data_IF_008908895338
#
_entry.id   IF_008908895338
#
_cell.length_a   1.000
_cell.length_b   1.000
_cell.length_c   1.000
_cell.angle_alpha   90.00
_cell.angle_beta   90.00
_cell.angle_gamma   90.00
#
_symmetry.space_group_name_H-M   'P 1'
#
loop_
_entity.id
_entity.type
_entity.pdbx_description
1 polymer ?
#
# COMPACT_ATOMS: atom_id res chain seq x y z
N UNK A 1 11.72 3.90 -32.01
CA UNK A 1 11.86 3.61 -30.92
C UNK A 1 12.64 5.01 -30.65
N UNK A 2 13.56 5.59 -31.52
CA UNK A 2 14.68 6.21 -30.89
C UNK A 2 14.17 7.66 -30.87
N UNK A 3 13.21 8.45 -31.50
CA UNK A 3 12.37 9.74 -31.57
C UNK A 3 11.07 9.75 -30.72
N UNK A 4 11.12 9.05 -29.62
CA UNK A 4 9.76 8.58 -29.06
C UNK A 4 9.28 10.04 -28.33
N UNK A 5 10.52 10.55 -27.83
CA UNK A 5 10.55 11.66 -26.55
C UNK A 5 11.13 12.66 -27.09
N UNK A 6 10.58 13.97 -26.63
CA UNK A 6 10.81 15.46 -26.63
C UNK A 6 11.93 15.62 -26.46
N UNK A 7 12.82 15.08 -25.53
CA UNK A 7 13.91 15.41 -24.96
C UNK A 7 13.80 14.28 -24.07
N UNK A 8 15.24 14.67 -22.78
CA UNK A 8 15.65 13.62 -21.61
C UNK A 8 14.90 13.39 -20.72
N UNK A 9 14.00 15.06 -20.20
CA UNK A 9 12.92 14.98 -19.33
C UNK A 9 11.94 14.39 -19.34
N UNK A 10 11.35 14.24 -20.80
CA UNK A 10 10.15 13.38 -21.06
C UNK A 10 10.58 12.30 -20.72
N UNK A 11 11.34 11.82 -21.24
CA UNK A 11 11.93 10.16 -21.21
C UNK A 11 12.27 9.71 -19.73
N UNK A 12 12.34 10.65 -19.27
CA UNK A 12 12.73 10.64 -17.65
C UNK A 12 11.29 10.59 -16.39
N UNK A 13 10.71 11.42 -17.27
CA UNK A 13 9.27 10.73 -16.85
C UNK A 13 8.35 10.00 -17.19
N UNK A 14 8.50 9.59 -18.12
CA UNK A 14 8.02 8.22 -18.73
C UNK A 14 8.56 7.29 -17.90
N UNK A 15 9.69 7.13 -18.02
CA UNK A 15 10.72 5.65 -17.00
C UNK A 15 10.10 5.81 -15.55
N UNK A 16 9.44 7.38 -15.26
CA UNK A 16 9.34 7.06 -13.58
C UNK A 16 7.78 6.47 -13.40
N UNK A 17 6.85 7.05 -14.08
CA UNK A 17 5.56 6.30 -14.43
C UNK A 17 5.92 4.55 -14.02
N UNK A 18 6.76 4.16 -15.17
CA UNK A 18 7.25 2.85 -15.17
C UNK A 18 7.78 2.14 -13.97
N UNK A 19 8.46 3.07 -13.42
CA UNK A 19 8.96 2.75 -12.11
C UNK A 19 8.29 2.56 -10.89
N UNK A 20 7.31 3.12 -10.55
CA UNK A 20 6.31 3.32 -9.80
C UNK A 20 5.05 1.92 -9.90
N UNK A 21 4.69 1.70 -11.17
CA UNK A 21 4.37 0.18 -11.40
C UNK A 21 5.00 -0.84 -10.80
N UNK A 22 6.08 -0.42 -11.41
CA UNK A 22 7.40 -1.76 -10.75
C UNK A 22 7.71 -2.10 -9.32
N UNK A 23 7.54 -0.90 -8.50
CA UNK A 23 7.37 -0.63 -7.13
C UNK A 23 6.35 -1.20 -6.60
N UNK A 24 5.13 -0.65 -7.15
CA UNK A 24 3.68 -1.28 -6.92
C UNK A 24 3.48 -2.79 -7.04
N UNK A 25 4.07 -3.73 -8.30
CA UNK A 25 4.11 -4.94 -8.25
C UNK A 25 5.16 -5.69 -7.57
N UNK A 26 6.08 -5.55 -7.51
CA UNK A 26 7.36 -6.31 -6.79
C UNK A 26 7.51 -6.64 -5.34
N UNK A 27 7.86 -8.05 -5.66
CA UNK A 27 7.61 -8.58 -4.36
C UNK A 27 8.25 -8.08 -3.02
N UNK A 28 8.46 -8.11 -1.79
CA UNK A 28 8.85 -7.65 -0.65
C UNK A 28 10.77 -8.02 -0.66
N UNK A 29 10.95 -8.89 -1.27
CA UNK A 29 12.20 -10.12 -1.64
C UNK A 29 12.45 -9.76 -3.17
N UNK A 30 12.05 -8.98 -4.10
CA UNK A 30 11.71 -8.97 -5.66
C UNK A 30 13.04 -7.75 -5.83
N UNK A 31 13.26 -8.36 -7.12
CA UNK A 31 14.85 -7.23 -7.22
C UNK A 31 14.26 -6.63 -8.75
N UNK A 32 15.06 -5.77 -9.15
CA UNK A 32 14.97 -5.58 -10.75
C UNK A 32 16.39 -5.21 -11.39
N UNK A 33 16.39 -5.61 -12.42
CA UNK A 33 17.54 -5.25 -13.41
C UNK A 33 17.34 -4.02 -14.43
N UNK A 34 18.08 -2.60 -14.38
CA UNK A 34 17.21 -1.49 -15.33
C UNK A 34 18.50 -1.42 -16.29
N UNK A 35 18.46 -1.34 -17.45
CA UNK A 35 19.31 -1.32 -18.77
C UNK A 35 19.22 0.02 -19.22
N UNK A 36 20.17 1.02 -18.75
CA UNK A 36 20.22 2.26 -19.28
C UNK A 36 21.49 2.52 -20.34
N UNK A 37 21.69 3.45 -20.65
CA UNK A 37 22.57 4.15 -21.43
C UNK A 37 23.22 5.19 -20.88
N UNK A 38 24.99 4.95 -20.56
CA UNK A 38 26.08 5.80 -19.90
C UNK A 38 25.59 7.27 -19.64
N UNK A 39 24.54 8.02 -20.40
CA UNK A 39 24.59 9.46 -20.72
C UNK A 39 23.31 9.97 -19.68
N UNK A 40 22.77 8.94 -19.32
CA UNK A 40 21.13 9.48 -17.87
C UNK A 40 21.56 8.35 -17.02
N UNK A 41 22.74 7.46 -17.05
CA UNK A 41 22.34 6.41 -16.09
C UNK A 41 22.72 7.19 -14.19
N UNK A 42 23.07 7.85 -14.74
CA UNK A 42 23.18 9.23 -13.46
C UNK A 42 21.93 9.16 -12.51
N UNK A 43 21.07 10.14 -13.64
CA UNK A 43 20.09 10.28 -13.50
C UNK A 43 18.63 9.56 -12.94
N UNK A 44 18.71 8.53 -13.82
CA UNK A 44 18.38 7.21 -13.65
C UNK A 44 18.35 6.50 -11.94
N UNK A 45 19.39 6.75 -11.75
CA UNK A 45 20.09 6.50 -10.41
C UNK A 45 19.55 6.85 -9.48
N UNK A 46 19.70 7.99 -9.48
CA UNK A 46 18.89 9.48 -8.65
C UNK A 46 17.48 9.35 -8.52
N UNK A 47 16.50 8.91 -9.50
CA UNK A 47 15.31 8.54 -9.82
C UNK A 47 15.21 7.08 -8.84
N UNK A 48 15.54 6.29 -9.33
CA UNK A 48 15.58 5.20 -8.67
C UNK A 48 15.81 4.64 -7.41
N UNK A 49 16.60 6.16 -6.55
CA UNK A 49 16.49 6.15 -4.86
C UNK A 49 15.72 6.79 -4.02
N UNK A 50 14.50 7.09 -4.81
CA UNK A 50 13.32 7.64 -4.43
C UNK A 50 12.37 6.65 -4.05
N UNK A 51 12.57 5.13 -5.00
CA UNK A 51 11.87 4.35 -4.59
C UNK A 51 12.44 2.97 -3.93
N UNK A 52 13.77 2.61 -4.57
CA UNK A 52 13.94 1.10 -4.70
C UNK A 52 15.58 1.52 -3.70
N UNK A 53 16.10 0.49 -3.22
CA UNK A 53 17.18 0.59 -2.78
C UNK A 53 18.06 -0.28 -3.67
N UNK A 54 18.82 0.61 -4.48
CA UNK A 54 19.96 0.59 -5.25
C UNK A 54 21.23 -0.06 -4.96
N UNK A 55 21.37 -1.14 -4.94
CA UNK A 55 22.46 -2.18 -4.43
C UNK A 55 23.88 -1.75 -5.34
N UNK A 56 23.65 -2.05 -6.71
CA UNK A 56 24.78 -2.32 -7.71
C UNK A 56 24.83 -1.26 -8.93
N UNK A 57 25.60 -0.43 -9.16
CA UNK A 57 25.66 -0.02 -10.91
C UNK A 57 26.72 -0.61 -11.58
N UNK A 58 26.07 -1.73 -12.02
CA UNK A 58 26.50 -2.36 -12.80
C UNK A 58 27.66 -1.83 -14.85
N UNK A 59 28.61 -1.81 -14.71
CA UNK A 59 29.27 -1.32 -15.72
C UNK A 59 29.58 -3.09 -16.37
N UNK A 60 29.15 -2.94 -17.95
CA UNK A 60 28.93 -4.11 -18.88
C UNK A 60 30.04 -3.44 -20.26
N UNK A 61 30.83 -3.93 -20.06
CA UNK A 61 31.91 -3.77 -21.25
C UNK A 61 31.29 -4.53 -22.66
N UNK A 62 31.56 -4.66 -23.72
CA UNK A 62 30.79 -4.98 -24.60
C UNK A 62 32.15 -5.79 -25.01
N UNK A 63 32.49 -7.22 -25.45
CA UNK A 63 33.37 -7.31 -26.05
C UNK A 63 33.75 -7.17 -27.46
N UNK A 64 32.87 -7.03 -28.67
CA UNK A 64 32.58 -6.36 -29.37
C UNK A 64 31.29 -5.49 -29.65
N UNK A 65 31.59 -4.22 -31.00
CA UNK A 65 30.77 -3.12 -31.20
C UNK A 65 31.30 -2.64 -32.36
N UNK A 66 30.34 -1.44 -32.46
CA UNK A 66 30.57 -0.26 -33.46
C UNK A 66 31.88 0.33 -33.51
N UNK A 67 32.19 0.38 -32.23
CA UNK A 67 33.49 0.84 -31.69
C UNK A 67 34.96 0.10 -32.28
N UNK A 68 34.63 -0.76 -33.39
CA UNK A 68 35.54 -1.37 -33.53
C UNK A 68 36.57 -0.91 -35.17
N UNK A 69 34.80 -0.35 -35.35
CA UNK A 69 34.72 0.60 -36.50
C UNK A 69 35.37 2.25 -36.83
N UNK A 70 35.53 2.49 -35.14
CA UNK A 70 35.60 4.04 -35.15
C UNK A 70 37.13 4.56 -35.20
N UNK A 71 37.33 5.91 -36.61
CA UNK A 71 38.71 6.21 -36.12
C UNK A 71 39.11 7.13 -34.83
N UNK A 72 40.17 6.71 -34.53
CA UNK A 72 40.43 6.75 -32.74
C UNK A 72 40.77 8.75 -32.71
N UNK A 73 41.56 8.98 -33.76
CA UNK A 73 41.84 10.05 -33.68
C UNK A 73 41.06 11.17 -34.12
N UNK A 74 40.37 11.02 -34.79
CA UNK A 74 38.78 11.87 -35.06
C UNK A 74 37.60 12.20 -33.92
N UNK A 75 37.98 11.43 -32.20
CA UNK A 75 37.01 10.97 -31.25
C UNK A 75 37.72 12.57 -30.54
N UNK A 76 36.07 13.31 -29.98
CA UNK A 76 36.17 13.99 -29.43
C UNK A 76 36.24 13.48 -27.74
N UNK A 77 35.56 12.26 -27.72
CA UNK A 77 35.68 11.96 -26.22
C UNK A 77 35.60 10.09 -27.16
N UNK A 78 35.85 9.26 -25.50
CA UNK A 78 36.49 7.55 -25.54
C UNK A 78 35.00 7.65 -26.30
N UNK A 79 34.83 6.35 -26.99
CA UNK A 79 33.57 5.73 -27.59
C UNK A 79 33.04 4.75 -26.18
N UNK A 80 31.61 5.02 -25.97
CA UNK A 80 30.55 4.46 -25.03
C UNK A 80 30.06 2.87 -26.01
N UNK A 81 32.01 2.36 -25.59
CA UNK A 81 31.62 0.60 -25.49
C UNK A 81 31.38 -0.23 -24.08
N UNK A 82 30.43 0.56 -23.28
CA UNK A 82 29.92 0.36 -22.32
C UNK A 82 28.61 0.34 -22.53
N UNK A 83 27.79 -0.29 -21.54
CA UNK A 83 26.25 -0.34 -20.77
C UNK A 83 26.62 -0.19 -19.35
N UNK A 84 25.56 0.58 -19.02
CA UNK A 84 25.17 0.22 -17.62
C UNK A 84 23.77 -0.10 -17.31
N UNK A 85 23.83 -1.19 -16.43
CA UNK A 85 22.90 -1.78 -15.45
C UNK A 85 22.29 -1.55 -14.21
N UNK A 86 21.60 -0.76 -13.47
CA UNK A 86 20.92 -0.34 -12.38
C UNK A 86 20.26 -1.43 -11.72
N UNK A 87 21.10 -2.27 -10.75
CA UNK A 87 20.63 -3.23 -9.74
C UNK A 87 19.68 -3.07 -8.55
N UNK A 88 18.97 -3.16 -8.18
CA UNK A 88 17.48 -2.23 -7.21
C UNK A 88 16.76 -3.62 -6.23
N UNK A 89 16.58 -3.37 -5.24
CA UNK A 89 15.44 -4.52 -4.44
C UNK A 89 14.71 -3.41 -3.94
N UNK A 90 14.02 -3.67 -3.56
CA UNK A 90 12.30 -3.24 -3.03
C UNK A 90 12.33 -1.90 -2.08
N UNK A 91 13.25 -2.91 -0.85
CA UNK A 91 12.89 -2.25 0.32
C UNK A 91 14.66 -1.77 1.15
N UNK A 92 14.85 -1.00 1.96
CA UNK A 92 15.52 -0.61 2.73
C UNK A 92 15.37 -1.43 4.13
N UNK A 93 16.02 -2.49 3.94
CA UNK A 93 15.76 -3.30 5.46
C UNK A 93 14.42 -4.20 6.01
N UNK A 94 14.54 -4.60 6.47
CA UNK A 94 13.50 -5.48 7.54
C UNK A 94 12.16 -5.48 7.04
N UNK A 95 11.57 -6.43 6.75
CA UNK A 95 10.30 -6.19 5.20
C UNK A 95 8.81 -5.55 6.66
N UNK A 96 8.85 -4.34 6.08
CA UNK A 96 7.55 -3.45 6.49
C UNK A 96 6.62 -3.99 5.65
N UNK A 97 5.35 -5.10 5.86
CA UNK A 97 4.08 -5.23 5.19
C UNK A 97 3.63 -3.91 4.68
N UNK A 98 3.45 -3.85 3.09
CA UNK A 98 2.84 -2.94 2.61
C UNK A 98 1.55 -2.45 3.71
N UNK A 99 1.69 -1.52 4.05
CA UNK A 99 0.74 -0.65 4.65
C UNK A 99 -0.19 -0.01 3.86
N UNK A 100 -1.02 -0.70 3.40
CA UNK A 100 -2.14 -0.48 2.86
C UNK A 100 -2.50 1.13 3.56
N UNK A 101 -2.17 1.88 2.95
CA UNK A 101 -2.29 3.86 3.60
C UNK A 101 -3.48 3.86 3.64
N UNK A 102 -4.53 3.27 2.17
CA UNK A 102 -5.66 3.10 2.08
C UNK A 102 -6.64 2.67 2.94
N UNK A 103 -6.35 1.78 3.31
CA UNK A 103 -7.11 0.85 3.89
C UNK A 103 -7.07 1.42 5.90
N UNK A 104 -6.06 1.80 6.17
CA UNK A 104 -5.62 3.06 7.51
C UNK A 104 -6.17 3.90 7.06
N UNK A 105 -6.99 5.31 6.48
CA UNK A 105 -7.51 6.16 5.87
C UNK A 105 -9.29 5.90 5.68
N UNK A 106 -9.34 4.46 4.83
CA UNK A 106 -10.44 4.47 5.04
C UNK A 106 -11.25 3.91 6.31
N UNK A 107 -10.55 3.15 7.20
CA UNK A 107 -11.02 3.34 8.49
C UNK A 107 -11.31 3.69 9.37
N UNK A 108 -10.09 4.52 9.45
CA UNK A 108 -10.15 6.47 10.03
C UNK A 108 -11.53 7.04 9.42
N UNK A 109 -11.71 6.98 8.31
CA UNK A 109 -12.83 7.42 7.85
C UNK A 109 -14.06 7.50 8.36
N UNK A 110 -14.52 5.80 8.31
CA UNK A 110 -15.69 4.78 8.84
C UNK A 110 -15.58 4.97 10.04
N UNK A 111 -14.83 5.17 10.87
CA UNK A 111 -14.94 4.91 12.33
C UNK A 111 -15.42 7.27 12.77
N UNK A 112 -15.17 7.73 11.94
CA UNK A 112 -15.66 9.02 11.97
C UNK A 112 -17.29 9.30 11.49
N UNK A 113 -17.64 8.61 10.19
CA UNK A 113 -18.45 8.83 9.69
C UNK A 113 -19.99 8.07 10.52
N UNK A 114 -19.38 6.97 11.28
CA UNK A 114 -20.14 5.79 11.89
C UNK A 114 -20.34 6.28 13.35
N UNK A 115 -19.45 7.48 14.01
CA UNK A 115 -19.43 7.83 15.07
C UNK A 115 -21.26 8.03 15.73
N UNK A 116 -21.72 8.62 15.46
CA UNK A 116 -23.04 8.67 15.82
C UNK A 116 -23.84 7.38 15.79
N UNK A 117 -24.02 6.18 14.98
CA UNK A 117 -24.15 4.79 15.26
C UNK A 117 -23.49 4.01 15.97
N UNK A 118 -22.11 4.42 16.22
CA UNK A 118 -21.73 3.57 17.24
C UNK A 118 -21.84 4.43 18.73
N UNK A 119 -21.83 5.65 18.90
CA UNK A 119 -22.43 6.10 19.98
C UNK A 119 -23.84 5.29 20.49
N UNK A 120 -24.73 5.59 19.35
CA UNK A 120 -26.33 5.30 19.57
C UNK A 120 -26.17 3.25 20.65
N UNK A 121 -25.54 2.76 20.18
CA UNK A 121 -25.62 1.10 20.25
C UNK A 121 -24.46 1.25 21.45
N UNK A 122 -23.76 1.80 21.47
CA UNK A 122 -22.67 1.80 23.02
C UNK A 122 -23.64 2.64 24.20
N UNK A 123 -24.26 3.70 23.92
CA UNK A 123 -25.18 4.26 24.82
C UNK A 123 -26.31 3.64 25.16
N UNK A 124 -27.35 2.70 24.35
CA UNK A 124 -28.04 2.02 24.49
C UNK A 124 -27.82 0.96 25.56
N UNK A 125 -26.80 0.01 25.10
CA UNK A 125 -26.27 -1.11 26.25
C UNK A 125 -25.84 -0.55 27.57
N UNK A 126 -25.31 0.55 27.42
CA UNK A 126 -24.58 0.92 28.74
C UNK A 126 -26.05 1.69 29.78
N UNK A 127 -26.81 2.39 28.86
CA UNK A 127 -28.07 2.92 30.15
C UNK A 127 -28.63 1.94 30.15
N UNK A 128 -28.95 -0.09 30.28
CA UNK A 128 -29.42 -1.05 29.97
C UNK A 128 -28.90 -2.02 31.08
N UNK A 129 -27.51 -1.46 31.04
CA UNK A 129 -26.52 -2.08 31.43
C UNK A 129 -26.26 -3.56 30.96
N UNK A 130 -26.97 -3.85 29.48
CA UNK A 130 -26.89 -5.33 29.20
C UNK A 130 -25.34 -6.06 29.26
N UNK A 131 -25.02 -6.83 29.66
CA UNK A 131 -23.54 -7.22 29.32
C UNK A 131 -23.51 -7.95 27.98
N UNK A 132 -22.27 -8.71 27.89
CA UNK A 132 -21.87 -9.25 26.61
C UNK A 132 -22.18 -10.46 26.31
N UNK A 133 -22.40 -11.34 27.83
CA UNK A 133 -22.88 -12.71 28.33
C UNK A 133 -24.20 -12.89 27.90
N UNK A 134 -25.20 -11.77 28.07
CA UNK A 134 -26.25 -11.85 27.49
C UNK A 134 -27.13 -11.52 26.04
N UNK A 135 -26.11 -10.89 25.14
CA UNK A 135 -26.01 -10.48 23.79
C UNK A 135 -25.24 -12.11 23.38
N UNK A 136 -24.26 -12.53 23.30
CA UNK A 136 -23.85 -13.71 23.01
C UNK A 136 -25.11 -14.20 22.99
N UNK A 137 -25.87 -14.97 24.01
CA UNK A 137 -26.71 -15.55 24.15
C UNK A 137 -27.87 -15.40 23.20
N UNK A 138 -27.91 -14.28 23.39
CA UNK A 138 -29.15 -13.89 22.56
C UNK A 138 -28.90 -13.66 21.04
N UNK A 139 -27.81 -13.70 20.65
CA UNK A 139 -27.45 -13.82 19.23
C UNK A 139 -26.65 -15.41 18.90
N UNK A 140 -26.13 -15.93 19.96
CA UNK A 140 -25.60 -16.76 19.00
C UNK A 140 -24.12 -16.60 18.76
N UNK A 141 -23.72 -15.21 18.66
CA UNK A 141 -22.34 -14.88 18.35
C UNK A 141 -21.54 -13.99 19.34
N UNK A 142 -20.67 -14.91 20.22
CA UNK A 142 -19.87 -14.26 20.77
C UNK A 142 -18.94 -13.21 20.54
N UNK A 143 -18.21 -13.51 19.17
CA UNK A 143 -16.98 -13.01 18.86
C UNK A 143 -17.59 -11.41 18.15
N UNK A 144 -19.12 -10.84 17.99
CA UNK A 144 -19.53 -10.48 17.20
C UNK A 144 -20.26 -8.82 18.29
N UNK A 145 -20.01 -9.27 19.83
CA UNK A 145 -20.17 -8.10 20.79
C UNK A 145 -19.50 -7.26 20.65
N UNK A 146 -18.04 -7.02 20.02
CA UNK A 146 -16.99 -6.18 20.32
C UNK A 146 -17.29 -5.24 19.09
N UNK A 147 -17.61 -6.52 17.89
CA UNK A 147 -18.05 -5.44 16.39
C UNK A 147 -18.72 -4.71 16.37
N UNK A 148 -20.29 -4.78 17.34
CA UNK A 148 -21.70 -4.10 17.87
C UNK A 148 -21.30 -3.04 18.50
N UNK A 149 -20.81 -3.46 19.88
CA UNK A 149 -20.62 -2.53 20.65
C UNK A 149 -19.14 -1.73 20.54
N UNK A 150 -18.33 -1.65 20.30
CA UNK A 150 -17.07 -1.10 20.28
C UNK A 150 -16.65 -0.49 19.22
N UNK A 151 -15.65 0.75 19.49
CA UNK A 151 -15.55 1.76 18.44
C UNK A 151 -14.38 0.85 17.69
N UNK A 152 -13.68 0.18 17.95
CA UNK A 152 -12.40 -0.52 17.29
C UNK A 152 -13.51 -1.41 15.87
N UNK A 153 -13.25 -1.56 14.88
CA UNK A 153 -13.44 -2.67 13.68
C UNK A 153 -15.21 -3.09 13.87
N UNK A 154 -15.67 -1.62 14.57
CA UNK A 154 -17.58 -1.75 14.13
C UNK A 154 -17.99 -2.08 13.00
N UNK A 155 -18.69 -2.60 13.12
CA UNK A 155 -19.79 -3.26 12.10
C UNK A 155 -21.05 -3.29 12.53
N UNK A 156 -22.05 -2.57 11.24
CA UNK A 156 -23.51 -2.94 12.07
C UNK A 156 -24.24 -4.18 11.48
N UNK A 157 -24.16 -4.37 12.60
CA UNK A 157 -25.59 -5.71 12.53
C UNK A 157 -26.38 -6.36 11.53
N UNK A 158 -26.58 -7.46 11.00
CA UNK A 158 -27.49 -7.62 9.86
C UNK A 158 -29.23 -7.32 10.57
N UNK A 159 -29.72 -7.41 9.94
CA UNK A 159 -31.83 -7.71 10.21
C UNK A 159 -31.64 -8.83 11.17
N UNK A 160 -31.57 -9.68 11.09
CA UNK A 160 -31.62 -11.16 11.74
C UNK A 160 -31.23 -10.96 13.08
N UNK A 161 -29.76 -10.19 13.15
CA UNK A 161 -29.21 -9.96 14.68
C UNK A 161 -29.36 -8.75 15.17
N UNK A 162 -29.99 -7.83 14.82
CA UNK A 162 -30.39 -6.08 14.72
C UNK A 162 -31.70 -6.92 15.88
N UNK A 163 -32.80 -7.45 15.08
CA UNK A 163 -34.22 -7.93 15.36
C UNK A 163 -33.98 -8.51 17.50
N UNK A 164 -33.00 -9.25 16.96
CA UNK A 164 -32.81 -10.27 18.32
C UNK A 164 -32.34 -8.87 19.18
N UNK A 165 -31.32 -8.45 19.25
CA UNK A 165 -30.92 -7.35 19.91
C UNK A 165 -32.34 -6.48 20.37
N UNK A 166 -32.89 -6.13 19.12
CA UNK A 166 -34.38 -5.30 19.78
C UNK A 166 -34.94 -5.74 20.87
N UNK A 167 -35.40 -6.77 20.84
CA UNK A 167 -35.78 -7.89 21.17
C UNK A 167 -35.39 -8.20 22.71
N UNK A 168 -34.24 -8.19 23.06
CA UNK A 168 -33.39 -8.42 24.28
C UNK A 168 -33.59 -6.94 25.20
N UNK A 169 -32.96 -6.17 24.45
CA UNK A 169 -32.87 -4.68 24.98
C UNK A 169 -34.40 -4.04 25.12
N UNK A 170 -35.77 -4.55 24.41
CA UNK A 170 -37.06 -4.36 24.90
C UNK A 170 -37.07 -4.83 26.02
N UNK A 171 -37.19 -6.23 26.15
CA UNK A 171 -37.51 -7.39 27.59
C UNK A 171 -36.68 -6.59 28.96
N UNK A 172 -35.56 -6.63 28.71
CA UNK A 172 -34.50 -5.65 29.98
C UNK A 172 -35.17 -3.93 30.28
N UNK A 173 -35.29 -3.27 29.04
CA UNK A 173 -36.00 -2.23 29.27
C UNK A 173 -37.18 -2.35 30.31
N UNK A 174 -38.02 -3.21 29.84
CA UNK A 174 -39.22 -3.35 30.10
C UNK A 174 -39.29 -3.95 31.96
N UNK A 175 -38.30 -4.80 32.30
CA UNK A 175 -37.80 -5.69 33.21
C UNK A 175 -37.44 -4.32 34.18
N UNK A 176 -36.55 -2.97 33.52
CA UNK A 176 -36.06 -2.65 34.34
C UNK A 176 -37.04 -0.88 34.93
N UNK A 177 -37.86 -0.78 33.95
CA UNK A 177 -39.09 0.50 34.10
C UNK A 177 -40.31 0.43 34.54
N UNK A 178 -40.96 -1.24 35.14
CA UNK A 178 -41.65 -1.70 35.58
C UNK A 178 -41.93 -1.75 37.11
N UNK A 179 -40.73 -1.63 37.84
CA UNK A 179 -40.90 -0.99 39.28
C UNK A 179 -40.93 0.51 39.33
#
# INVERSE_FOLDING_TARGET
WDNQWKGDEDYLKWLDHCLAQFWRVLKPAGSLYLFCGHRLASDIEIMMRERFNVLNHIIWAKPSGRWNGCNKESLRAYFPATERVLFAEHYHGPYRGKSDGYAAKERELKQHIMAPLISYFRNARAELGITAKQIAEATGKKNMVSHWFGASQWQLPNEADYRKLQALFSRIAAEKFQE
#
